data_IF_766018474710
#
_entry.id   IF_766018474710
#
_cell.length_a   1.000
_cell.length_b   1.000
_cell.length_c   1.000
_cell.angle_alpha   90.00
_cell.angle_beta   90.00
_cell.angle_gamma   90.00
#
_symmetry.space_group_name_H-M   'P 1'
#
loop_
_entity.id
_entity.type
_entity.pdbx_description
1 polymer ?
#
# COMPACT_ATOMS: atom_id res chain seq x y z
N UNK A 1 -6.89 -13.65 1.54
CA UNK A 1 -6.03 -13.72 2.29
C UNK A 1 -5.29 -12.46 2.70
N UNK A 2 -5.13 -11.62 3.56
CA UNK A 2 -4.31 -10.19 3.58
C UNK A 2 -3.25 -10.29 3.88
N UNK A 3 -2.11 -9.51 3.21
CA UNK A 3 -0.68 -9.55 3.24
C UNK A 3 -0.47 -8.14 3.48
N UNK A 4 0.72 -8.03 4.56
CA UNK A 4 1.18 -6.78 4.97
C UNK A 4 2.82 -6.76 4.51
N UNK A 5 2.86 -6.00 3.89
CA UNK A 5 4.55 -5.86 3.66
C UNK A 5 5.26 -4.54 3.91
N UNK A 6 6.82 -4.37 4.96
CA UNK A 6 7.15 -3.19 5.30
C UNK A 6 8.65 -3.11 4.37
N UNK A 7 9.03 -2.36 4.98
CA UNK A 7 10.50 -2.10 4.18
C UNK A 7 11.57 -3.27 4.69
N UNK A 8 11.39 -3.99 4.89
CA UNK A 8 12.35 -5.35 5.74
C UNK A 8 11.66 -6.79 4.83
N UNK A 9 10.91 -6.73 4.12
CA UNK A 9 10.10 -7.90 3.34
C UNK A 9 10.75 -7.88 1.96
N UNK A 10 11.24 -9.01 1.76
CA UNK A 10 11.69 -9.11 0.80
C UNK A 10 11.16 -8.77 -0.76
N UNK A 11 9.68 -8.97 -0.60
CA UNK A 11 8.68 -8.66 -2.15
C UNK A 11 8.43 -6.73 -1.98
N UNK A 12 8.67 -6.23 -0.52
CA UNK A 12 8.58 -4.54 -0.50
C UNK A 12 9.16 -4.21 -1.68
N UNK A 13 10.27 -3.90 -2.35
CA UNK A 13 10.92 -3.39 -3.36
C UNK A 13 10.24 -3.43 -4.43
N UNK A 14 9.61 -4.67 -4.71
CA UNK A 14 9.26 -5.06 -6.19
C UNK A 14 7.53 -4.26 -6.00
N UNK A 15 7.03 -4.77 -5.38
CA UNK A 15 5.57 -3.44 -4.76
C UNK A 15 5.50 -1.92 -4.92
N UNK A 16 6.72 -1.34 -4.12
CA UNK A 16 6.88 -0.06 -4.16
C UNK A 16 7.27 0.16 -5.44
N UNK A 17 7.92 -0.36 -6.55
CA UNK A 17 8.73 -0.24 -7.64
C UNK A 17 7.28 -0.12 -8.53
N UNK A 18 5.89 -1.32 -8.23
CA UNK A 18 4.92 -1.42 -8.93
C UNK A 18 4.35 0.04 -8.76
N UNK A 19 4.22 0.54 -7.40
CA UNK A 19 3.47 1.66 -7.12
C UNK A 19 3.72 3.04 -7.48
N UNK A 20 5.42 2.89 -7.77
CA UNK A 20 5.76 3.87 -7.99
C UNK A 20 5.77 4.35 -9.94
N UNK A 21 5.26 3.29 -10.43
CA UNK A 21 4.55 3.14 -11.53
C UNK A 21 3.36 3.40 -12.07
N UNK A 22 2.10 3.41 -11.13
CA UNK A 22 0.88 3.52 -10.88
C UNK A 22 0.19 4.46 -10.19
N UNK A 23 1.64 5.06 -9.61
CA UNK A 23 1.00 6.69 -8.63
C UNK A 23 0.82 7.64 -9.78
N UNK A 24 0.09 9.03 -9.57
CA UNK A 24 0.39 10.04 -10.40
C UNK A 24 0.89 11.39 -8.73
N UNK A 25 1.57 10.73 -7.69
CA UNK A 25 1.57 11.74 -6.61
C UNK A 25 3.15 11.90 -7.48
N UNK A 26 3.83 12.89 -6.33
CA UNK A 26 5.17 13.43 -6.11
C UNK A 26 5.90 12.35 -5.45
N UNK A 27 6.87 11.94 -6.27
CA UNK A 27 7.89 10.91 -5.11
C UNK A 27 8.77 11.80 -4.51
N UNK A 28 8.80 12.94 -4.74
CA UNK A 28 10.08 13.26 -4.08
C UNK A 28 8.99 14.28 -2.72
N UNK A 29 7.95 13.65 -2.66
CA UNK A 29 7.30 14.49 -1.25
C UNK A 29 6.76 12.83 -0.66
N UNK A 30 6.00 11.38 -1.18
CA UNK A 30 6.13 10.67 -0.44
C UNK A 30 6.68 9.45 -0.72
N UNK A 31 6.98 8.23 0.26
CA UNK A 31 7.60 7.24 -0.01
C UNK A 31 6.44 6.31 0.62
N UNK A 32 6.44 4.86 0.24
CA UNK A 32 5.74 3.86 0.83
C UNK A 32 6.25 3.38 2.20
N UNK A 33 5.52 3.56 3.07
CA UNK A 33 5.88 2.79 4.52
C UNK A 33 5.53 1.11 4.42
N UNK A 34 4.19 1.19 4.03
CA UNK A 34 3.44 -0.01 4.11
C UNK A 34 2.73 -0.61 2.97
N UNK A 35 2.25 -1.30 2.46
CA UNK A 35 1.97 -2.38 1.40
C UNK A 35 0.95 -3.52 1.59
N UNK A 36 -0.18 -2.89 1.85
CA UNK A 36 -1.71 -4.10 2.00
C UNK A 36 -1.82 -4.85 0.70
N UNK A 37 -2.23 -5.88 0.39
CA UNK A 37 -2.72 -6.95 -0.55
C UNK A 37 -3.29 -8.01 -0.09
N UNK A 38 -4.67 -7.54 -0.40
CA UNK A 38 -5.69 -8.22 -0.23
C UNK A 38 -6.65 -8.90 -1.73
N UNK A 39 -7.49 -9.96 -1.65
CA UNK A 39 -8.40 -10.09 -2.48
C UNK A 39 -9.42 -8.97 -2.30
N UNK A 40 -9.91 -8.55 -3.74
CA UNK A 40 -11.60 -7.68 -3.80
C UNK A 40 -12.17 -7.66 -2.78
N UNK A 41 -12.66 -8.92 -3.00
CA UNK A 41 -13.47 -9.06 -1.61
C UNK A 41 -13.36 -8.90 -0.19
N UNK A 42 -12.34 -8.30 0.08
CA UNK A 42 -11.46 -8.12 1.32
C UNK A 42 -11.35 -7.42 1.66
N UNK A 43 -11.52 -5.80 0.88
CA UNK A 43 -11.78 -4.80 0.45
C UNK A 43 -11.63 -3.78 1.98
N UNK A 44 -12.85 -4.05 2.73
CA UNK A 44 -13.57 -3.31 3.77
C UNK A 44 -12.00 -3.68 4.91
N UNK A 45 -11.72 -5.11 4.66
CA UNK A 45 -10.68 -5.62 5.74
C UNK A 45 -9.30 -5.26 5.48
N UNK A 46 -9.11 -5.12 4.85
CA UNK A 46 -7.97 -4.28 3.95
C UNK A 46 -8.07 -2.85 4.25
N UNK A 47 -8.97 -2.09 4.08
CA UNK A 47 -9.09 -0.82 4.54
C UNK A 47 -9.32 -0.55 5.93
N UNK A 48 -9.67 -1.63 6.84
CA UNK A 48 -9.75 -1.54 8.54
C UNK A 48 -8.30 -1.36 8.54
N UNK A 49 -7.00 -2.04 8.43
CA UNK A 49 -5.66 -2.39 8.68
C UNK A 49 -5.01 -1.18 7.90
N UNK A 50 -5.37 -0.69 6.62
CA UNK A 50 -5.09 0.41 6.34
C UNK A 50 -4.96 1.71 7.87
N UNK A 51 -6.29 1.81 7.71
CA UNK A 51 -6.64 2.85 8.86
C UNK A 51 -6.03 2.41 10.29
N UNK A 52 -5.79 1.28 10.56
CA UNK A 52 -4.67 1.12 11.97
C UNK A 52 -3.81 1.17 11.96
N UNK A 53 -3.17 1.09 10.57
CA UNK A 53 -1.23 1.20 10.36
C UNK A 53 -1.45 2.87 10.53
N UNK A 54 -2.27 3.35 9.58
CA UNK A 54 -2.42 5.28 9.49
C UNK A 54 -1.96 5.55 10.08
N UNK A 55 -1.89 5.22 11.70
CA UNK A 55 -2.05 6.09 12.58
C UNK A 55 -1.26 5.79 13.35
N UNK A 56 -0.23 5.38 12.65
CA UNK A 56 1.48 5.51 13.37
C UNK A 56 2.16 5.75 12.79
N UNK A 57 2.22 6.19 11.35
CA UNK A 57 3.13 6.43 10.61
C UNK A 57 3.06 6.77 9.24
N UNK A 58 2.12 6.98 8.82
CA UNK A 58 1.85 7.24 7.19
C UNK A 58 0.22 8.33 6.72
N UNK A 59 0.76 9.36 6.21
CA UNK A 59 0.26 11.09 5.85
C UNK A 59 -1.68 10.26 5.62
N UNK A 60 -1.18 9.44 4.13
CA UNK A 60 -1.66 8.77 3.14
C UNK A 60 -1.95 7.51 3.03
N UNK A 61 -3.03 7.43 2.37
CA UNK A 61 -3.18 5.93 1.45
C UNK A 61 -3.75 5.96 0.34
N UNK A 62 -2.69 4.99 -0.78
CA UNK A 62 -3.62 5.18 -2.18
C UNK A 62 -3.55 3.25 -2.14
N UNK A 63 -4.91 3.19 -3.11
CA UNK A 63 -5.66 2.00 -3.30
C UNK A 63 -5.40 1.72 -4.78
N UNK A 64 -5.18 0.74 -5.41
CA UNK A 64 -5.15 0.29 -6.47
C UNK A 64 -5.58 -1.27 -6.85
N UNK A 65 -6.65 -1.66 -8.50
CA UNK A 65 -7.34 -2.25 -8.16
C UNK A 65 -6.29 -3.33 -9.59
N UNK A 66 -5.91 -4.29 -9.12
CA UNK A 66 -5.33 -5.06 -10.23
C UNK A 66 -5.94 -6.16 -11.25
N UNK A 67 -6.01 -6.41 -12.25
CA UNK A 67 -6.17 -6.97 -13.33
C UNK A 67 -6.87 -8.61 -12.49
N UNK A 68 -6.02 -9.03 -11.75
CA UNK A 68 -6.41 -10.70 -10.80
C UNK A 68 -7.32 -10.05 -9.84
N UNK A 69 -8.16 -10.53 -9.11
CA UNK A 69 -8.89 -9.83 -8.27
C UNK A 69 -8.18 -9.34 -6.82
N UNK A 70 -7.41 -8.34 -6.47
CA UNK A 70 -6.21 -8.16 -5.52
C UNK A 70 -6.32 -6.39 -6.07
N UNK A 71 -6.63 -6.17 -4.64
CA UNK A 71 -6.71 -4.77 -3.97
C UNK A 71 -4.84 -4.76 -3.76
N UNK A 72 -4.32 -3.61 -3.84
CA UNK A 72 -3.08 -2.88 -3.34
C UNK A 72 -3.42 -1.56 -2.87
N UNK A 73 -3.61 -1.73 -1.12
CA UNK A 73 -3.36 -0.49 -0.42
C UNK A 73 -2.21 -0.24 -0.23
N UNK A 74 -1.57 1.21 -0.55
CA UNK A 74 0.09 1.64 -0.26
C UNK A 74 -0.37 2.43 1.08
N UNK A 75 0.54 2.51 1.76
CA UNK A 75 0.15 3.64 2.98
C UNK A 75 1.59 4.40 2.66
N UNK A 76 1.41 5.89 2.69
CA UNK A 76 2.57 6.44 1.83
C UNK A 76 2.94 7.59 3.46
N UNK A 77 4.30 7.81 3.72
CA UNK A 77 4.89 8.51 4.65
C UNK A 77 5.39 10.16 4.20
N UNK A 78 5.22 10.91 4.26
CA UNK A 78 6.00 12.20 4.01
C UNK A 78 7.58 11.90 4.00
N UNK A 79 8.28 12.11 3.14
CA UNK A 79 9.99 12.12 3.11
C UNK A 79 10.45 13.08 3.75
#
# INVERSE_FOLDING_TARGET
MIRIYEKNDSQFNNLAAAWSKMTHLDKDLFEVSAIILASDHQEKEAEKVAAALKGSTASRTEKFTSVMPCIMVCLLSEV
#
